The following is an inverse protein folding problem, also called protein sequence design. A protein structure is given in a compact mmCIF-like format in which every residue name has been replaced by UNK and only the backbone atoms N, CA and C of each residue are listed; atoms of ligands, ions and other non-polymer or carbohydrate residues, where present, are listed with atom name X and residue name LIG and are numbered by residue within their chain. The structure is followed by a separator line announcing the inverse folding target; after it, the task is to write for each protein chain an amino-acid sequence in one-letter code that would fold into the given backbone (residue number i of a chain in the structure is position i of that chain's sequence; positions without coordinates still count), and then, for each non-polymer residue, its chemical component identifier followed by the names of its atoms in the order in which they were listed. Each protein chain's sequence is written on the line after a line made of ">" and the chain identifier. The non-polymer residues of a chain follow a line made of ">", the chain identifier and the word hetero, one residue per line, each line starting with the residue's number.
data_IF_487714790652
#
_entry.id   IF_487714790652
#
_cell.length_a   1.000
_cell.length_b   1.000
_cell.length_c   1.000
_cell.angle_alpha   90.00
_cell.angle_beta   90.00
_cell.angle_gamma   90.00
#
_symmetry.space_group_name_H-M   'P 1'
#
loop_
_entity.id
_entity.type
_entity.pdbx_description
1 polymer ?
#
# COMPACT_ATOMS: atom_id res chain seq x y z
N UNK A 1 2.74 -6.21 15.35
CA UNK A 1 2.70 -7.30 14.93
C UNK A 1 3.82 -8.12 14.03
N UNK A 2 4.45 -8.64 14.46
CA UNK A 2 6.23 -9.19 13.78
C UNK A 2 5.51 -9.52 11.69
N UNK A 3 6.18 -8.86 11.30
CA UNK A 3 6.13 -8.99 9.64
C UNK A 3 7.53 -10.63 9.40
N UNK A 4 6.46 -11.33 8.89
CA UNK A 4 7.38 -12.97 8.39
C UNK A 4 8.02 -12.76 7.45
N UNK A 5 7.16 -12.11 6.12
CA UNK A 5 7.50 -12.27 5.01
C UNK A 5 6.26 -10.85 4.21
N UNK A 6 6.82 -10.55 3.03
CA UNK A 6 6.59 -9.13 1.89
C UNK A 6 6.60 -9.55 0.78
N UNK A 7 5.38 -9.55 0.27
CA UNK A 7 5.46 -10.07 -1.41
C UNK A 7 4.56 -8.62 -1.94
N UNK A 8 5.32 -8.35 -2.97
CA UNK A 8 4.69 -7.27 -3.97
C UNK A 8 3.74 -7.95 -5.22
N UNK A 9 2.95 -7.73 -5.12
CA UNK A 9 1.97 -8.68 -6.27
C UNK A 9 1.96 -7.69 -7.18
N UNK A 10 1.86 -6.60 -7.49
CA UNK A 10 1.83 -5.79 -9.07
C UNK A 10 3.10 -5.40 -9.41
N UNK A 11 3.75 -5.60 -10.52
CA UNK A 11 4.65 -5.13 -11.11
C UNK A 11 5.14 -3.27 -10.26
N UNK A 12 6.49 -3.31 -9.72
CA UNK A 12 6.25 -2.12 -9.60
C UNK A 12 7.02 -0.90 -10.26
N UNK A 13 7.29 -1.59 -11.43
CA UNK A 13 7.29 -0.44 -12.60
C UNK A 13 5.97 0.18 -13.13
N UNK A 14 4.56 -0.44 -12.34
CA UNK A 14 3.65 0.21 -12.43
C UNK A 14 3.01 1.55 -11.59
N UNK A 15 3.76 1.48 -10.89
CA UNK A 15 3.20 2.79 -10.39
C UNK A 15 3.52 3.72 -10.60
N UNK A 16 3.51 4.44 -11.48
CA UNK A 16 3.23 5.56 -12.52
C UNK A 16 1.45 5.34 -12.95
N UNK A 17 1.01 4.36 -13.44
CA UNK A 17 0.01 3.79 -13.81
C UNK A 17 -0.97 3.40 -12.97
N UNK A 18 -1.04 3.14 -11.64
CA UNK A 18 -1.80 2.96 -10.73
C UNK A 18 -0.92 2.66 -8.81
N UNK A 19 -1.85 2.09 -8.15
CA UNK A 19 -0.79 1.62 -6.73
C UNK A 19 -0.73 0.38 -7.42
N UNK A 20 0.81 -0.16 -6.05
CA UNK A 20 0.97 -1.20 -6.07
C UNK A 20 0.48 -2.05 -4.98
N UNK A 21 0.38 -3.05 -5.19
CA UNK A 21 -0.46 -4.11 -4.06
C UNK A 21 0.56 -4.74 -3.57
N UNK A 22 0.37 -4.62 -1.97
CA UNK A 22 1.13 -5.75 -1.07
C UNK A 22 0.74 -6.83 -0.26
N UNK A 23 1.22 -7.47 -0.18
CA UNK A 23 0.90 -8.74 0.81
C UNK A 23 1.58 -8.77 1.54
N UNK A 24 1.40 -8.93 2.93
CA UNK A 24 2.19 -9.15 4.39
C UNK A 24 1.70 -9.98 5.27
N UNK A 25 2.64 -11.43 5.24
CA UNK A 25 2.46 -12.76 6.29
C UNK A 25 3.10 -11.97 7.94
N UNK A 26 2.29 -12.36 8.45
CA UNK A 26 2.26 -11.99 10.12
C UNK A 26 3.32 -13.22 10.76
N UNK A 27 4.13 -13.09 11.67
CA UNK A 27 4.03 -14.46 12.33
C UNK A 27 3.47 -15.57 12.88
N UNK A 28 2.27 -14.83 13.43
CA UNK A 28 1.20 -15.44 13.74
C UNK A 28 0.44 -16.53 12.50
N UNK A 29 0.60 -15.97 11.25
CA UNK A 29 0.27 -17.43 10.30
C UNK A 29 -1.18 -15.81 9.16
N UNK A 30 -1.25 -14.86 9.77
CA UNK A 30 -2.16 -14.06 9.31
C UNK A 30 -1.83 -13.28 7.84
N UNK A 31 -2.33 -13.61 6.77
CA UNK A 31 -2.27 -12.97 5.49
C UNK A 31 -2.70 -11.40 5.61
N UNK A 32 -2.43 -10.61 5.00
CA UNK A 32 -2.50 -8.99 5.22
C UNK A 32 -2.26 -8.26 4.15
N UNK A 33 -3.26 -7.53 3.40
CA UNK A 33 -3.09 -6.26 2.49
C UNK A 33 -2.99 -4.94 2.89
N UNK A 34 -2.35 -4.24 1.75
CA UNK A 34 -2.06 -2.79 1.13
C UNK A 34 -1.26 -2.57 -0.12
N UNK A 35 -1.67 -1.23 -0.45
CA UNK A 35 -1.38 -0.81 -1.36
C UNK A 35 -0.86 0.53 -1.08
N UNK A 36 0.28 1.08 -2.28
CA UNK A 36 1.44 1.64 -2.10
C UNK A 36 1.23 2.94 -3.09
N UNK A 37 0.89 3.96 -3.18
CA UNK A 37 0.57 4.72 -4.11
C UNK A 37 1.96 5.89 -4.25
N UNK A 38 2.48 6.96 -5.40
CA UNK A 38 2.98 7.79 -5.79
C UNK A 38 2.44 8.93 -5.81
N UNK A 39 2.45 10.03 -5.82
CA UNK A 39 1.42 11.41 -6.31
C UNK A 39 1.02 11.20 -8.27
N UNK A 40 2.14 10.74 -8.80
CA UNK A 40 2.10 10.08 -10.48
C UNK A 40 0.85 8.67 -10.35
N UNK A 41 0.71 7.65 -9.57
CA UNK A 41 -0.10 7.12 -9.35
C UNK A 41 -1.00 7.35 -8.97
N UNK A 42 -1.49 8.29 -7.84
CA UNK A 42 -2.86 9.04 -7.43
C UNK A 42 -3.48 9.48 -8.42
N UNK A 43 -3.16 10.03 -9.82
CA UNK A 43 -3.35 11.00 -10.70
C UNK A 43 -3.76 9.91 -11.76
N UNK A 44 -3.46 8.58 -11.30
CA UNK A 44 -3.94 7.86 -12.51
C UNK A 44 -4.78 6.82 -11.93
N UNK A 45 -4.80 6.44 -10.72
CA UNK A 45 -6.33 5.46 -10.21
C UNK A 45 -6.89 6.08 -8.87
N UNK A 46 -7.76 5.25 -9.20
CA UNK A 46 -8.84 5.11 -8.07
C UNK A 46 -10.35 5.66 -8.34
N UNK A 47 -11.28 6.28 -7.68
CA UNK A 47 -13.04 6.72 -8.26
C UNK A 47 -12.58 7.90 -8.79
N UNK A 48 -13.57 7.96 -9.82
CA UNK A 48 -13.82 9.71 -10.07
C UNK A 48 -14.80 10.50 -9.27
N UNK A 49 -14.70 11.49 -9.22
CA UNK A 49 -15.49 12.36 -8.62
C UNK A 49 -16.59 13.00 -9.46
N UNK A 50 -18.13 12.39 -9.52
CA UNK A 50 -18.97 12.42 -10.86
C UNK A 50 -19.13 14.01 -11.49
N UNK A 51 -19.12 14.28 -12.49
CA UNK A 51 -18.79 15.60 -13.18
C UNK A 51 -17.29 16.08 -12.95
N UNK A 52 -16.24 15.51 -12.68
CA UNK A 52 -15.01 16.02 -12.65
C UNK A 52 -13.88 15.18 -13.44
N UNK A 53 -12.77 15.74 -13.57
CA UNK A 53 -11.60 14.71 -13.54
C UNK A 53 -10.95 14.21 -12.58
N UNK A 54 -11.59 14.43 -11.49
CA UNK A 54 -10.60 14.14 -10.26
C UNK A 54 -10.53 12.90 -9.74
N UNK A 55 -9.23 11.98 -9.26
CA UNK A 55 -9.62 10.69 -9.18
C UNK A 55 -9.27 10.65 -7.13
N UNK A 56 -10.04 10.58 -6.71
CA UNK A 56 -9.66 10.12 -5.07
C UNK A 56 -10.07 8.86 -4.20
N UNK A 57 -9.78 8.28 -3.56
CA UNK A 57 -9.31 7.26 -2.41
C UNK A 57 -10.17 8.05 -1.13
N UNK A 58 -11.08 7.21 -0.53
CA UNK A 58 -11.80 7.64 0.92
C UNK A 58 -11.58 5.65 1.60
N UNK A 59 -11.73 6.26 3.18
CA UNK A 59 -11.29 5.37 3.86
C UNK A 59 -10.64 4.14 3.59
N UNK A 60 -9.76 4.34 3.14
CA UNK A 60 -8.55 3.27 2.47
C UNK A 60 -7.41 3.81 3.65
N UNK A 61 -7.74 2.77 5.11
CA UNK A 61 -6.73 2.90 5.67
C UNK A 61 -5.49 2.46 5.87
N UNK A 62 -5.42 0.92 4.51
CA UNK A 62 -4.40 0.07 4.35
C UNK A 62 -3.85 1.04 2.61
N UNK A 63 -4.21 2.30 2.16
CA UNK A 63 -3.63 2.89 1.46
C UNK A 63 -2.22 3.22 2.20
N UNK A 64 -1.13 3.49 1.53
CA UNK A 64 0.75 4.11 1.86
C UNK A 64 0.95 4.86 0.70
N UNK A 65 1.43 6.24 1.11
CA UNK A 65 1.60 7.30 -0.16
C UNK A 65 2.89 7.46 0.49
N UNK A 66 4.15 7.29 -0.79
CA UNK A 66 5.15 7.48 -0.55
C UNK A 66 5.70 8.39 -1.42
N UNK A 67 6.34 9.11 -1.49
CA UNK A 67 7.25 10.32 -2.80
C UNK A 67 7.97 9.79 -4.03
N UNK A 68 8.43 8.26 -3.32
CA UNK A 68 9.09 7.79 -4.52
C UNK A 68 9.17 6.17 -4.46
N UNK A 69 8.83 5.20 -5.32
CA UNK A 69 8.74 3.57 -4.43
C UNK A 69 9.89 3.09 -5.48
N UNK A 70 10.42 1.59 -4.64
CA UNK A 70 11.03 0.58 -4.64
C UNK A 70 10.83 -0.51 -3.85
N UNK A 71 11.51 -1.75 -4.07
CA UNK A 71 11.00 -2.87 -3.17
C UNK A 71 11.49 -2.16 -2.00
N UNK A 72 12.56 -1.62 -2.31
CA UNK A 72 13.37 -1.48 -0.43
C UNK A 72 12.69 -0.69 0.12
N UNK A 73 12.09 0.50 -0.14
CA UNK A 73 11.12 1.70 0.21
C UNK A 73 9.53 0.98 0.73
N UNK A 74 9.08 0.09 0.20
CA UNK A 74 8.13 -1.08 0.36
C UNK A 74 8.24 -1.53 1.73
N UNK A 75 9.10 -2.36 1.80
CA UNK A 75 10.19 -3.11 2.69
C UNK A 75 10.60 -2.01 3.90
N UNK A 76 11.33 -1.21 3.89
CA UNK A 76 11.60 0.07 5.07
C UNK A 76 10.16 0.20 5.49
N UNK A 77 9.43 1.10 4.82
CA UNK A 77 8.00 1.46 5.14
C UNK A 77 7.02 0.86 6.10
N UNK A 78 7.23 -0.68 5.66
CA UNK A 78 6.55 -1.53 6.32
C UNK A 78 6.77 -2.26 7.48
N UNK A 79 7.99 -1.63 7.72
CA UNK A 79 8.83 -2.60 8.87
C UNK A 79 8.80 -1.39 9.82
N UNK A 80 8.41 0.03 9.26
CA UNK A 80 8.62 0.69 10.26
C UNK A 80 7.30 1.31 10.91
N UNK A 81 6.01 0.90 10.13
CA UNK A 81 5.00 0.78 10.59
C UNK A 81 4.75 -0.45 11.27
N UNK A 82 5.13 -1.28 11.48
CA UNK A 82 5.36 -2.12 12.49
C UNK A 82 5.62 -2.08 13.55
N UNK A 83 6.64 -1.48 13.53
CA UNK A 83 7.77 -0.98 15.17
C UNK A 83 6.79 -0.18 15.62
N UNK A 84 5.84 0.26 14.95
CA UNK A 84 5.40 1.52 15.18
C UNK A 84 3.79 1.12 16.18
N UNK A 85 3.94 -0.45 16.11
CA UNK A 85 2.32 -1.03 16.36
C UNK A 85 1.46 -0.91 15.07
N UNK A 86 1.35 0.01 14.25
CA UNK A 86 0.20 0.16 13.47
C UNK A 86 0.12 -0.83 12.00
N UNK A 87 0.89 -1.93 11.89
CA UNK A 87 0.57 -2.60 10.54
C UNK A 87 -1.04 -3.19 10.66
N UNK A 88 -1.78 -3.42 11.49
CA UNK A 88 -2.88 -3.73 11.76
C UNK A 88 -4.21 -2.89 11.22
N UNK A 89 -3.60 -1.79 11.74
CA UNK A 89 -4.13 -0.29 11.08
C UNK A 89 -4.40 -0.11 9.94
N UNK A 90 -3.16 -0.15 9.48
CA UNK A 90 -2.90 0.34 8.06
C UNK A 90 -2.78 -1.40 7.27
N UNK A 91 -3.08 -2.33 7.14
CA UNK A 91 -3.52 -3.33 6.41
C UNK A 91 -4.79 -3.73 6.45
N UNK A 92 -5.38 -4.83 5.53
CA UNK A 92 -6.64 -5.42 5.42
C UNK A 92 -6.44 -6.98 6.11
N UNK A 93 -7.48 -7.27 6.33
CA UNK A 93 -7.17 -9.12 6.37
C UNK A 93 -7.86 -9.42 4.96
N UNK A 94 -6.85 -10.55 4.32
CA UNK A 94 -7.51 -11.11 3.15
C UNK A 94 -8.73 -11.80 3.84
#
# INVERSE_FOLDING_TARGET
>A
MNIESIEIEDPIESHRTGAIEVSVTTNTGDKRWCFFLTPEGMAACGDWIGGTKVRFHYGASHMIFVSEISESIIKAALRDIDKQGMLEKCTISY
#
